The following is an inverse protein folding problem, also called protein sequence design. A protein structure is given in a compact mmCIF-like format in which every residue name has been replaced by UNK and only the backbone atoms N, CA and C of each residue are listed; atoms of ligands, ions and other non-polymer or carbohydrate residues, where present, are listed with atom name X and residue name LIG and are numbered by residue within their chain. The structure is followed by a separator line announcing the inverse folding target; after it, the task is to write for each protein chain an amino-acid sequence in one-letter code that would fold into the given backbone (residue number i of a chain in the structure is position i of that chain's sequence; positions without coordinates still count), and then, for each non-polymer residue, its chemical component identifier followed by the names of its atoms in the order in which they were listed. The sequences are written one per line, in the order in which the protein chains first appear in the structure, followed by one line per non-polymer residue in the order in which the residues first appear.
data_IF_182767861063
#
_entry.id   IF_182767861063
#
_cell.length_a   1.000
_cell.length_b   1.000
_cell.length_c   1.000
_cell.angle_alpha   90.00
_cell.angle_beta   90.00
_cell.angle_gamma   90.00
#
_symmetry.space_group_name_H-M   'P 1'
#
loop_
_entity.id
_entity.type
_entity.pdbx_description
1 polymer ?
#
# COMPACT_ATOMS: atom_id res chain seq x y z
N UNK A 1 32.94 -19.28 -12.00
CA UNK A 1 31.91 -19.61 -12.88
C UNK A 1 30.48 -19.85 -12.24
N UNK A 2 30.40 -20.02 -11.41
CA UNK A 2 29.27 -20.17 -10.17
C UNK A 2 28.35 -19.32 -9.07
N UNK A 3 29.14 -18.39 -8.86
CA UNK A 3 28.98 -16.99 -8.30
C UNK A 3 27.47 -16.20 -8.85
N UNK A 4 27.68 -15.51 -10.06
CA UNK A 4 27.05 -14.66 -10.69
C UNK A 4 26.13 -15.43 -11.32
N UNK A 5 25.59 -16.43 -11.19
CA UNK A 5 24.49 -17.33 -11.74
C UNK A 5 23.38 -17.27 -10.51
N UNK A 6 24.02 -17.55 -8.93
CA UNK A 6 23.67 -17.45 -7.89
C UNK A 6 23.14 -15.98 -7.67
N UNK A 7 23.73 -14.81 -7.91
CA UNK A 7 23.70 -13.70 -7.42
C UNK A 7 22.56 -13.32 -8.53
N UNK A 8 22.51 -12.98 -10.15
CA UNK A 8 21.27 -12.90 -10.39
C UNK A 8 19.91 -13.90 -10.21
N UNK A 9 19.94 -14.73 -9.42
CA UNK A 9 18.48 -15.52 -9.51
C UNK A 9 18.18 -15.08 -8.13
N UNK A 10 18.80 -14.45 -7.26
CA UNK A 10 18.79 -13.74 -5.58
C UNK A 10 17.95 -12.89 -6.15
N UNK A 11 18.60 -11.97 -6.81
CA UNK A 11 17.96 -10.41 -7.46
C UNK A 11 16.81 -10.54 -8.60
N UNK A 12 16.83 -11.40 -9.38
CA UNK A 12 15.81 -11.81 -10.08
C UNK A 12 14.02 -12.21 -8.82
N UNK A 13 14.54 -12.98 -7.92
CA UNK A 13 13.74 -13.57 -6.45
C UNK A 13 13.15 -12.51 -5.83
N UNK A 14 14.76 -11.34 -5.60
CA UNK A 14 14.20 -10.40 -4.75
C UNK A 14 12.82 -9.35 -5.70
N UNK A 15 13.34 -9.02 -7.22
CA UNK A 15 12.62 -8.09 -7.78
C UNK A 15 11.69 -8.44 -8.31
N UNK A 16 11.00 -9.78 -7.90
CA UNK A 16 9.51 -10.83 -8.57
C UNK A 16 8.80 -10.34 -7.01
N UNK A 17 9.25 -10.55 -5.60
CA UNK A 17 8.72 -10.20 -4.29
C UNK A 17 8.42 -8.42 -4.37
N UNK A 18 9.17 -7.92 -4.61
CA UNK A 18 8.54 -6.76 -4.38
C UNK A 18 7.56 -6.23 -5.41
N UNK A 19 7.94 -6.47 -6.42
CA UNK A 19 6.98 -6.12 -7.86
C UNK A 19 5.80 -6.89 -7.72
N UNK A 20 5.65 -8.07 -6.88
CA UNK A 20 4.63 -9.00 -7.40
C UNK A 20 4.54 -9.70 -9.10
N UNK A 21 5.48 -9.44 -9.49
CA UNK A 21 5.48 -10.27 -11.07
C UNK A 21 6.13 -10.96 -11.09
N UNK A 22 5.88 -12.39 -12.22
CA UNK A 22 6.38 -13.30 -12.53
C UNK A 22 8.42 -12.95 -12.95
N UNK A 23 8.86 -14.01 -12.26
CA UNK A 23 10.92 -13.64 -12.63
C UNK A 23 11.15 -13.97 -14.17
N UNK A 24 10.06 -14.12 -14.84
CA UNK A 24 9.95 -14.30 -16.63
C UNK A 24 9.78 -13.07 -17.11
N UNK A 25 9.14 -11.94 -16.80
CA UNK A 25 8.90 -10.59 -16.89
C UNK A 25 9.97 -9.84 -16.57
N UNK A 26 10.75 -10.18 -15.22
CA UNK A 26 11.68 -9.48 -14.72
C UNK A 26 13.52 -9.70 -15.75
N UNK A 27 13.53 -9.24 -16.45
CA UNK A 27 15.00 -8.63 -16.92
C UNK A 27 15.26 -7.48 -17.69
N UNK A 28 16.34 -6.32 -16.27
CA UNK A 28 16.55 -5.18 -17.45
C UNK A 28 17.41 -4.52 -16.68
N UNK A 29 17.11 -4.49 -15.50
CA UNK A 29 17.59 -3.30 -14.07
C UNK A 29 18.77 -3.87 -13.72
N UNK A 30 19.81 -2.64 -13.13
CA UNK A 30 20.57 -2.86 -12.53
C UNK A 30 20.12 -2.86 -10.89
N UNK A 31 18.98 -2.55 -10.37
CA UNK A 31 18.45 -2.22 -9.31
C UNK A 31 16.85 -2.99 -9.45
N UNK A 32 16.32 -4.21 -7.98
CA UNK A 32 15.29 -4.24 -8.11
C UNK A 32 13.81 -3.62 -7.71
N UNK A 33 14.48 -2.61 -6.75
CA UNK A 33 13.49 -1.44 -6.67
C UNK A 33 14.49 -0.42 -6.89
N UNK A 34 14.08 0.47 -8.23
CA UNK A 34 15.30 1.45 -8.12
C UNK A 34 14.84 2.46 -7.05
N UNK A 35 15.17 3.24 -6.95
CA UNK A 35 15.27 4.66 -5.88
C UNK A 35 14.53 5.94 -7.45
N UNK A 36 13.66 6.27 -6.25
CA UNK A 36 12.46 7.34 -6.89
C UNK A 36 13.31 8.83 -6.93
N UNK A 37 13.16 10.08 -7.88
CA UNK A 37 13.77 11.32 -7.63
C UNK A 37 13.15 11.65 -6.35
N UNK A 38 13.14 13.12 -6.21
CA UNK A 38 12.95 13.13 -5.07
C UNK A 38 11.47 13.57 -5.23
N UNK A 39 10.64 14.20 -6.34
CA UNK A 39 9.43 14.43 -6.43
C UNK A 39 8.79 13.27 -6.99
N UNK A 40 9.66 12.41 -7.46
CA UNK A 40 8.72 11.29 -7.37
C UNK A 40 7.99 10.68 -6.31
N UNK A 41 9.39 10.64 -5.31
CA UNK A 41 9.09 10.10 -3.87
C UNK A 41 7.96 10.36 -2.83
N UNK A 42 7.67 11.91 -3.04
CA UNK A 42 7.22 12.57 -2.26
C UNK A 42 6.04 12.26 -2.83
N UNK A 43 5.76 12.00 -4.44
CA UNK A 43 4.19 12.18 -4.83
C UNK A 43 3.62 10.18 -4.68
N UNK A 44 4.53 9.32 -4.43
CA UNK A 44 4.49 8.03 -4.32
C UNK A 44 4.37 7.94 -2.58
N UNK A 45 5.06 8.45 -2.04
CA UNK A 45 4.46 8.90 -0.06
C UNK A 45 3.12 9.12 -0.25
N UNK A 46 2.67 10.49 -0.86
CA UNK A 46 1.49 10.75 -0.62
C UNK A 46 0.27 9.66 -1.44
N UNK A 47 0.51 9.11 -2.27
CA UNK A 47 -0.51 7.80 -2.52
C UNK A 47 -0.08 6.94 -1.41
N UNK A 48 0.71 6.61 -1.15
CA UNK A 48 0.61 5.15 0.42
C UNK A 48 0.02 5.96 1.20
N UNK A 49 0.16 7.66 1.71
CA UNK A 49 -0.74 7.91 2.94
C UNK A 49 -2.41 7.74 2.41
N UNK A 50 -2.66 7.92 1.05
CA UNK A 50 -3.96 8.08 1.17
C UNK A 50 -4.25 6.91 0.69
N UNK A 51 -4.26 5.73 0.53
CA UNK A 51 -4.34 4.81 0.30
C UNK A 51 -4.27 3.36 1.18
N UNK A 52 -3.37 3.95 1.78
CA UNK A 52 -2.57 2.89 2.66
C UNK A 52 -3.76 2.64 4.11
N UNK A 53 -4.47 3.43 4.20
CA UNK A 53 -5.43 2.88 5.20
C UNK A 53 -6.57 2.49 4.26
N UNK A 54 -7.11 1.71 3.78
CA UNK A 54 -8.13 1.17 3.39
C UNK A 54 -9.27 0.93 4.12
N UNK A 55 -10.45 1.17 4.05
CA UNK A 55 -11.36 1.15 5.24
C UNK A 55 -11.93 -0.93 4.95
N UNK A 56 -11.73 -1.74 4.15
CA UNK A 56 -11.91 -2.75 3.93
C UNK A 56 -10.93 -3.94 3.13
N UNK A 57 -10.80 -5.04 3.22
CA UNK A 57 -10.26 -5.98 2.72
C UNK A 57 -10.06 -5.96 1.04
N UNK A 58 -9.21 -5.92 0.92
CA UNK A 58 -8.84 -5.93 -0.51
C UNK A 58 -8.10 -7.75 -1.10
N UNK A 59 -8.27 -8.04 -2.39
CA UNK A 59 -7.38 -8.91 -2.79
C UNK A 59 -6.35 -9.15 -1.97
N UNK A 60 -5.61 -7.74 -2.02
CA UNK A 60 -4.02 -8.16 -2.12
C UNK A 60 -3.63 -6.78 -1.07
N UNK A 61 -2.71 -6.75 0.11
CA UNK A 61 -2.56 -5.72 0.51
C UNK A 61 -2.80 -4.25 -0.28
N UNK A 62 -3.40 -3.22 0.52
CA UNK A 62 -3.32 -2.36 -0.18
C UNK A 62 -4.30 -1.99 -1.15
N UNK A 63 -4.91 -2.78 -1.70
CA UNK A 63 -5.44 -3.22 -3.15
C UNK A 63 -4.35 -2.93 -4.54
N UNK A 64 -3.39 -3.39 -4.03
CA UNK A 64 -2.17 -3.32 -4.95
C UNK A 64 -1.25 -4.90 -5.52
N UNK A 65 -1.78 -5.48 -6.08
CA UNK A 65 -1.30 -6.79 -7.08
C UNK A 65 -0.25 -6.63 -7.28
N UNK A 66 0.28 -5.72 -7.94
CA UNK A 66 1.53 -5.90 -8.76
C UNK A 66 2.33 -4.23 -8.77
N UNK A 67 3.28 -4.07 -9.32
CA UNK A 67 3.98 -3.08 -9.72
C UNK A 67 5.02 -2.45 -10.92
N UNK A 68 5.41 -1.80 -11.49
CA UNK A 68 6.23 -1.75 -11.92
C UNK A 68 6.68 -0.04 -12.00
N UNK A 69 8.10 0.19 -11.72
CA UNK A 69 9.25 1.51 -11.07
C UNK A 69 10.08 2.06 -11.96
N UNK A 70 10.51 3.14 -12.33
CA UNK A 70 11.32 3.68 -12.67
C UNK A 70 11.58 5.61 -11.38
N UNK A 71 12.58 6.02 -11.94
CA UNK A 71 13.01 6.52 -11.56
C UNK A 71 12.26 7.86 -11.14
N UNK A 72 11.30 8.28 -11.85
CA UNK A 72 10.16 9.35 -12.46
C UNK A 72 9.04 8.89 -12.72
N UNK A 73 8.69 7.03 -12.52
CA UNK A 73 7.19 6.63 -12.75
C UNK A 73 7.02 5.84 -11.99
N UNK A 74 5.48 5.94 -11.43
CA UNK A 74 5.42 4.59 -11.02
C UNK A 74 4.38 4.12 -11.72
N UNK A 75 3.94 2.81 -12.15
CA UNK A 75 2.26 2.18 -12.51
C UNK A 75 2.07 0.99 -11.04
N UNK A 76 0.80 0.93 -10.78
CA UNK A 76 0.16 -0.27 -9.89
C UNK A 76 -1.03 -0.85 -10.63
N UNK A 77 -0.88 -2.12 -9.94
CA UNK A 77 -2.09 -2.56 -10.75
C UNK A 77 -2.85 -3.13 -9.99
N UNK A 78 -3.93 -2.19 -9.98
CA UNK A 78 -5.09 -2.50 -8.68
C UNK A 78 -5.63 -3.91 -8.52
N UNK A 79 -6.35 -4.39 -7.75
CA UNK A 79 -7.71 -5.16 -7.51
C UNK A 79 -8.78 -4.94 -8.05
N UNK A 80 -9.60 -5.27 -8.41
CA UNK A 80 -11.38 -4.95 -8.76
C UNK A 80 -12.18 -4.64 -7.58
N UNK A 81 -11.92 -5.05 -6.47
CA UNK A 81 -12.74 -4.88 -5.62
C UNK A 81 -12.51 -4.87 -4.19
N UNK A 82 -13.02 -4.00 -3.19
CA UNK A 82 -13.18 -4.49 -1.78
C UNK A 82 -13.96 -4.46 -1.07
N UNK A 83 -14.01 -5.52 0.16
CA UNK A 83 -14.76 -5.41 1.12
C UNK A 83 -16.51 -6.22 0.33
N UNK A 84 -16.61 -7.06 1.55
CA UNK A 84 -18.18 -7.67 1.60
C UNK A 84 -19.05 -7.16 0.62
N UNK A 85 -19.43 -5.65 0.03
CA UNK A 85 -20.20 -5.65 -0.71
C UNK A 85 -19.41 -4.95 -2.35
N UNK A 86 -18.51 -5.61 -2.52
CA UNK A 86 -17.66 -6.05 -3.73
C UNK A 86 -17.61 -4.09 -4.42
N UNK A 87 -17.51 -3.35 -3.72
CA UNK A 87 -16.96 -1.76 -3.90
C UNK A 87 -16.13 -2.14 -4.68
N UNK A 88 -16.18 -0.94 -5.91
CA UNK A 88 -15.14 -0.77 -6.63
C UNK A 88 -13.96 0.05 -6.03
N UNK A 89 -13.10 -1.13 -6.09
CA UNK A 89 -11.66 -0.47 -5.58
C UNK A 89 -11.27 0.86 -6.64
N UNK A 90 -10.82 0.46 -7.75
CA UNK A 90 -10.56 1.95 -8.36
C UNK A 90 -11.45 3.23 -8.34
N UNK A 91 -12.41 3.20 -8.00
CA UNK A 91 -13.53 4.12 -7.80
C UNK A 91 -12.87 4.84 -6.35
N UNK A 92 -12.72 3.87 -5.14
CA UNK A 92 -11.77 4.08 -4.22
C UNK A 92 -10.68 4.94 -4.50
N UNK A 93 -10.09 4.33 -5.45
CA UNK A 93 -8.71 5.11 -5.59
C UNK A 93 -8.59 6.44 -5.81
N UNK A 94 -9.89 6.86 -6.69
CA UNK A 94 -10.25 8.09 -7.85
C UNK A 94 -10.62 8.99 -6.32
N UNK A 95 -11.51 8.58 -5.31
CA UNK A 95 -11.92 9.27 -4.13
C UNK A 95 -10.89 9.59 -3.39
N UNK A 96 -9.36 8.79 -3.09
CA UNK A 96 -9.06 9.18 -2.39
C UNK A 96 -7.59 10.23 -2.89
N UNK A 97 -7.45 9.70 -4.19
CA UNK A 97 -6.23 10.85 -4.67
C UNK A 97 -6.98 11.82 -5.40
N UNK A 98 -7.80 11.92 -6.46
CA UNK A 98 -8.37 13.07 -7.35
C UNK A 98 -8.48 14.01 -6.38
N UNK A 99 -7.75 15.52 -6.85
CA UNK A 99 -8.34 16.47 -5.68
C UNK A 99 -9.62 17.05 -5.94
N UNK A 100 -10.20 17.85 -5.40
CA UNK A 100 -11.71 18.24 -5.26
C UNK A 100 -11.79 19.42 -4.39
N UNK A 101 -12.29 20.72 -4.97
CA UNK A 101 -12.22 21.86 -3.43
C UNK A 101 -14.00 21.35 -3.45
N UNK A 102 -13.95 21.70 -2.21
CA UNK A 102 -15.46 21.85 -0.94
C UNK A 102 -16.14 23.12 -1.52
N UNK A 103 -17.10 23.06 -1.08
CA UNK A 103 -18.18 24.20 -1.14
C UNK A 103 -17.67 25.55 -0.89
N UNK A 104 -17.69 26.44 -1.86
CA UNK A 104 -17.05 27.60 -1.13
C UNK A 104 -18.03 27.90 0.35
N UNK A 105 -16.94 28.30 0.94
CA UNK A 105 -17.58 28.85 2.39
C UNK A 105 -18.12 27.97 3.30
N UNK A 106 -17.46 26.56 3.16
CA UNK A 106 -17.77 25.64 4.09
C UNK A 106 -16.50 25.53 5.21
N UNK A 107 -15.59 25.94 5.23
CA UNK A 107 -14.54 25.71 5.90
C UNK A 107 -13.46 24.34 5.91
N UNK A 108 -13.92 23.55 4.94
CA UNK A 108 -13.16 22.40 4.68
C UNK A 108 -12.09 22.60 4.49
N UNK A 109 -11.15 21.43 4.77
CA UNK A 109 -10.16 21.32 3.39
C UNK A 109 -10.04 20.79 1.90
N UNK A 110 -9.20 20.66 0.97
CA UNK A 110 -9.29 20.20 0.01
C UNK A 110 -9.45 18.47 -0.07
N UNK A 111 -10.29 17.48 -0.68
CA UNK A 111 -9.91 16.33 -0.54
C UNK A 111 -8.67 16.22 -1.79
N UNK A 112 -8.60 15.10 -1.81
CA UNK A 112 -7.36 14.60 -2.32
C UNK A 112 -6.39 14.94 -2.34
N UNK A 113 -5.13 14.57 -3.27
CA UNK A 113 -3.52 14.67 -3.22
C UNK A 113 -3.71 16.23 -3.77
N UNK A 114 -3.31 17.60 -3.23
CA UNK A 114 -3.13 18.66 -3.49
C UNK A 114 -2.57 19.11 -5.05
N UNK A 115 -2.53 19.27 -6.02
CA UNK A 115 -2.00 19.19 -7.12
C UNK A 115 -1.53 18.07 -7.75
N UNK A 116 -2.34 17.50 -7.73
CA UNK A 116 -2.28 15.75 -8.89
C UNK A 116 -3.05 16.20 -9.76
N UNK A 117 -3.03 15.98 -11.17
CA UNK A 117 -3.56 16.26 -12.36
C UNK A 117 -3.49 14.54 -13.04
N UNK A 118 -5.05 14.83 -13.91
CA UNK A 118 -5.18 13.75 -14.84
C UNK A 118 -4.64 14.07 -16.04
N UNK A 119 -3.44 12.93 -16.89
CA UNK A 119 -3.13 13.89 -18.08
C UNK A 119 -3.61 13.04 -18.65
N UNK A 120 -4.16 11.68 -18.84
CA UNK A 120 -4.97 11.15 -19.74
C UNK A 120 -5.60 9.49 -19.03
N UNK A 121 -6.17 9.14 -20.30
CA UNK A 121 -6.69 7.54 -19.93
C UNK A 121 -5.90 6.80 -21.04
N UNK A 122 -5.15 6.12 -20.91
CA UNK A 122 -4.51 5.14 -21.94
C UNK A 122 -4.72 4.18 -22.02
N UNK A 123 -4.34 3.04 -23.00
CA UNK A 123 -4.50 1.48 -23.10
C UNK A 123 -5.72 0.75 -23.28
N UNK A 124 -6.15 1.84 -23.89
CA UNK A 124 -7.63 0.91 -24.31
C UNK A 124 -8.71 1.55 -22.87
N UNK A 125 -8.59 2.89 -22.21
CA UNK A 125 -9.42 3.05 -21.32
C UNK A 125 -9.28 2.17 -19.92
N UNK A 126 -7.77 1.32 -20.22
CA UNK A 126 -7.38 0.73 -18.91
C UNK A 126 -6.38 1.11 -18.18
N UNK A 127 -5.80 2.44 -18.53
CA UNK A 127 -4.85 3.45 -17.52
C UNK A 127 -4.82 4.59 -17.61
N UNK A 128 -4.95 5.08 -16.14
CA UNK A 128 -5.18 6.46 -15.99
C UNK A 128 -3.89 6.82 -15.35
N UNK A 129 -3.03 8.03 -16.26
CA UNK A 129 -2.26 8.84 -16.25
C UNK A 129 -2.26 10.11 -15.32
N UNK A 130 -1.90 9.76 -13.86
CA UNK A 130 -1.26 11.29 -12.80
C UNK A 130 0.07 11.76 -13.17
N UNK A 131 -0.11 12.93 -12.60
CA UNK A 131 0.90 13.52 -12.73
C UNK A 131 0.95 14.87 -11.50
N UNK A 132 1.75 15.48 -10.77
CA UNK A 132 1.86 16.65 -10.31
C UNK A 132 1.88 17.82 -10.68
N UNK A 133 1.01 19.01 -10.87
CA UNK A 133 1.38 20.13 -11.25
C UNK A 133 2.54 20.60 -10.88
N UNK A 134 3.13 21.07 -12.08
CA UNK A 134 4.77 21.40 -11.79
C UNK A 134 5.88 22.42 -11.15
N UNK A 135 6.65 21.75 -10.12
CA UNK A 135 7.73 22.88 -10.09
C UNK A 135 8.73 23.14 -11.53
N UNK A 136 9.13 23.83 -12.51
CA UNK A 136 10.03 23.35 -13.65
C UNK A 136 11.13 22.41 -13.33
N UNK A 137 10.82 20.88 -14.23
CA UNK A 137 11.87 20.17 -13.90
C UNK A 137 11.96 19.09 -12.98
N UNK A 138 11.08 19.10 -12.28
CA UNK A 138 10.81 17.79 -11.92
C UNK A 138 9.20 16.81 -12.12
N UNK A 139 9.68 15.89 -12.77
CA UNK A 139 9.00 14.97 -13.27
C UNK A 139 8.56 14.00 -12.35
N UNK A 140 7.31 13.70 -12.26
CA UNK A 140 6.88 12.58 -11.16
C UNK A 140 5.27 11.93 -12.23
N UNK A 141 5.81 11.23 -12.43
CA UNK A 141 4.16 10.27 -12.77
C UNK A 141 3.76 8.95 -12.08
N UNK A 142 2.18 8.90 -12.30
CA UNK A 142 1.71 7.64 -11.60
C UNK A 142 0.86 6.96 -12.51
N UNK A 143 0.97 5.61 -13.04
CA UNK A 143 -0.29 5.16 -13.62
C UNK A 143 -0.89 4.19 -13.00
N UNK A 144 -2.47 4.14 -12.86
CA UNK A 144 -3.50 3.56 -12.45
C UNK A 144 -3.71 2.49 -13.06
N UNK A 145 -3.32 1.17 -12.99
CA UNK A 145 -3.85 0.12 -14.39
C UNK A 145 -4.93 -1.14 -13.36
N UNK A 146 -5.99 -0.25 -14.40
CA UNK A 146 -7.17 -2.14 -14.03
C UNK A 146 -6.87 -3.20 -14.10
N UNK A 147 -7.64 -4.02 -13.25
CA UNK A 147 -7.17 -5.36 -13.52
C UNK A 147 -8.21 -6.11 -15.03
N UNK A 148 -7.08 -7.22 -15.35
CA UNK A 148 -7.90 -7.94 -15.94
C UNK A 148 -9.01 -7.94 -16.02
N UNK A 149 -9.91 -7.92 -17.25
CA UNK A 149 -11.15 -8.92 -17.10
C UNK A 149 -12.15 -7.75 -16.43
N UNK A 150 -12.08 -6.74 -15.80
CA UNK A 150 -13.29 -5.76 -15.46
C UNK A 150 -13.73 -5.20 -16.56
N UNK A 151 -15.25 -5.19 -15.88
CA UNK A 151 -15.75 -4.93 -17.44
C UNK A 151 -15.63 -2.95 -17.85
N UNK A 152 -15.97 -2.58 -16.89
CA UNK A 152 -15.91 -0.71 -16.96
C UNK A 152 -13.69 0.04 -17.26
N UNK A 153 -13.88 0.78 -17.84
CA UNK A 153 -12.90 1.20 -18.20
C UNK A 153 -12.79 2.44 -17.38
N UNK A 154 -11.41 3.33 -16.97
CA UNK A 154 -11.20 4.17 -15.98
C UNK A 154 -12.57 5.51 -16.68
N UNK A 155 -12.98 6.09 -18.35
CA UNK A 155 -13.99 7.01 -18.20
C UNK A 155 -14.84 6.50 -17.76
N UNK A 156 -15.90 5.38 -16.95
CA UNK A 156 -16.78 5.22 -16.72
C UNK A 156 -16.72 5.46 -15.45
N UNK A 157 -15.39 5.15 -14.67
CA UNK A 157 -15.16 5.10 -13.08
C UNK A 157 -14.92 6.89 -13.12
N UNK A 158 -14.61 7.26 -13.85
CA UNK A 158 -14.16 8.96 -13.80
C UNK A 158 -15.49 9.68 -13.94
N UNK A 159 -16.07 9.46 -15.03
CA UNK A 159 -17.45 10.17 -14.66
C UNK A 159 -18.53 9.89 -14.00
N UNK A 160 -18.75 8.66 -13.11
CA UNK A 160 -19.21 8.36 -12.01
C UNK A 160 -18.76 9.44 -10.75
N UNK A 161 -17.50 9.46 -10.10
CA UNK A 161 -16.74 10.33 -9.40
C UNK A 161 -17.05 11.42 -9.85
N UNK A 162 -17.08 12.10 -11.01
CA UNK A 162 -17.22 13.50 -11.34
C UNK A 162 -18.83 13.50 -11.01
N UNK A 163 -19.84 12.85 -10.87
CA UNK A 163 -21.20 12.85 -10.48
C UNK A 163 -20.96 13.05 -8.99
N UNK A 164 -20.52 11.90 -8.38
CA UNK A 164 -20.40 12.10 -7.01
C UNK A 164 -19.78 13.30 -6.55
N UNK A 165 -18.91 13.77 -7.36
CA UNK A 165 -18.32 15.43 -6.70
C UNK A 165 -19.44 16.54 -6.81
N UNK A 166 -20.03 16.63 -8.07
CA UNK A 166 -20.98 17.00 -8.28
C UNK A 166 -22.72 17.48 -7.07
N UNK A 167 -22.74 15.90 -7.52
CA UNK A 167 -23.75 15.31 -6.06
C UNK A 167 -23.84 16.27 -4.58
N UNK A 168 -22.16 16.07 -4.27
CA UNK A 168 -21.46 16.39 -3.31
C UNK A 168 -21.18 18.23 -3.04
N UNK A 169 -22.05 19.02 -3.82
CA UNK A 169 -21.35 20.03 -4.40
C UNK A 169 -19.43 20.18 -3.89
N UNK A 170 -18.90 19.49 -4.33
CA UNK A 170 -17.50 19.32 -4.39
C UNK A 170 -16.85 20.23 -6.12
N UNK A 171 -16.04 20.80 -6.48
CA UNK A 171 -15.35 20.94 -7.52
C UNK A 171 -14.53 20.11 -8.00
N UNK A 172 -14.30 19.24 -9.09
CA UNK A 172 -12.98 18.57 -9.69
C UNK A 172 -11.90 19.59 -9.96
N UNK A 173 -10.71 19.08 -9.30
CA UNK A 173 -9.28 20.12 -9.50
C UNK A 173 -9.03 19.04 -10.21
N UNK A 174 -8.92 17.90 -10.83
CA UNK A 174 -8.02 16.80 -11.58
C UNK A 174 -7.68 17.80 -13.13
N UNK A 175 -8.23 18.06 -13.53
CA UNK A 175 -8.36 18.68 -14.84
C UNK A 175 -7.81 20.17 -15.56
N UNK A 176 -7.32 20.98 -13.87
CA UNK A 176 -6.62 22.02 -14.04
C UNK A 176 -5.85 22.43 -14.22
N UNK A 177 -4.60 23.07 -15.17
CA UNK A 177 -3.50 23.27 -15.85
C UNK A 177 -2.70 23.74 -14.55
N UNK A 178 -3.44 24.15 -13.41
CA UNK A 178 -2.27 24.71 -12.56
C UNK A 178 -2.65 24.64 -10.98
N UNK A 179 -2.11 24.85 -10.09
CA UNK A 179 -2.74 24.94 -8.58
C UNK A 179 -3.89 25.86 -8.46
N UNK A 180 -5.07 25.75 -7.93
CA UNK A 180 -6.60 25.96 -7.53
C UNK A 180 -5.96 26.83 -6.28
N UNK A 181 -6.75 28.21 -5.90
CA UNK A 181 -6.28 28.83 -5.32
C UNK A 181 -6.70 28.00 -3.04
N UNK A 182 -7.33 26.99 -3.59
CA UNK A 182 -7.58 26.58 -2.96
C UNK A 182 -6.81 25.12 -2.51
N UNK A 183 -6.30 24.74 -3.03
CA UNK A 183 -5.02 23.84 -3.09
C UNK A 183 -3.45 24.74 -2.15
N UNK A 184 -3.71 26.17 -2.85
CA UNK A 184 -2.28 26.85 -2.47
C UNK A 184 -2.66 27.35 -1.20
N UNK A 185 -4.03 27.99 -0.71
CA UNK A 185 -4.53 27.98 0.89
C UNK A 185 -3.72 26.77 1.43
N UNK A 186 -4.43 26.02 0.97
CA UNK A 186 -4.27 24.37 2.15
C UNK A 186 -2.46 24.91 2.23
N UNK A 187 -1.69 23.90 0.84
CA UNK A 187 -0.46 23.77 1.24
C UNK A 187 0.70 24.87 1.80
N UNK A 188 0.25 26.32 1.89
CA UNK A 188 0.68 27.57 2.51
C UNK A 188 0.41 27.78 4.14
N UNK A 189 -0.89 26.84 4.51
CA UNK A 189 -1.40 27.14 5.83
C UNK A 189 -0.71 26.16 6.59
N UNK A 190 -0.17 24.81 5.98
CA UNK A 190 0.35 23.83 7.16
C UNK A 190 1.91 23.76 6.41
N UNK A 191 2.74 25.11 6.22
CA UNK A 191 3.85 24.47 5.76
C UNK A 191 5.20 23.27 6.67
N UNK A 192 4.62 23.31 8.08
CA UNK A 192 5.33 22.46 8.54
C UNK A 192 5.27 20.80 8.41
N UNK A 193 3.95 20.64 8.55
CA UNK A 193 3.24 19.13 8.09
C UNK A 193 3.87 19.29 6.29
N UNK A 194 4.07 20.36 5.65
CA UNK A 194 4.77 19.71 4.13
C UNK A 194 6.04 19.52 3.84
N UNK A 195 6.80 20.20 5.15
CA UNK A 195 7.97 19.98 5.08
C UNK A 195 8.19 18.35 5.63
N UNK A 196 7.12 18.58 6.66
CA UNK A 196 7.63 17.05 7.29
C UNK A 196 7.11 15.65 5.96
N UNK A 197 6.38 15.81 5.46
CA UNK A 197 5.71 14.99 4.05
C UNK A 197 6.88 14.57 3.69
N UNK A 198 8.11 16.27 2.98
CA UNK A 198 8.81 16.15 1.96
C UNK A 198 10.22 15.34 3.01
N UNK A 199 10.53 15.25 4.47
CA UNK A 199 11.67 14.65 4.83
C UNK A 199 10.70 12.94 4.58
N UNK A 200 10.22 12.43 5.35
CA UNK A 200 9.11 11.20 4.79
C UNK A 200 9.48 10.53 3.71
N UNK A 201 9.34 11.27 2.35
CA UNK A 201 8.75 10.91 1.17
C UNK A 201 10.04 9.87 0.49
N UNK A 202 10.95 9.86 1.12
CA UNK A 202 11.60 8.54 0.84
C UNK A 202 11.56 7.33 1.09
N UNK A 203 11.27 7.17 2.22
CA UNK A 203 10.67 6.11 3.49
C UNK A 203 9.23 5.63 2.65
N UNK A 204 8.42 6.75 2.47
CA UNK A 204 6.87 6.32 1.98
C UNK A 204 7.08 6.00 0.44
N UNK A 205 7.79 6.46 -0.30
CA UNK A 205 7.62 6.01 -1.34
C UNK A 205 8.71 4.26 -1.48
N UNK A 206 9.90 4.10 -0.31
CA UNK A 206 10.29 3.19 -0.74
C UNK A 206 9.64 2.15 0.01
N UNK A 207 8.54 2.10 0.78
CA UNK A 207 7.92 1.25 0.92
C UNK A 207 6.40 0.83 0.12
N UNK A 208 6.31 2.08 -0.35
CA UNK A 208 4.77 1.97 -1.90
C UNK A 208 6.09 1.10 -2.57
N UNK A 209 7.19 1.42 -3.65
CA UNK A 209 7.79 0.12 -4.03
C UNK A 209 8.18 -1.06 -3.75
N UNK A 210 7.86 -1.15 -2.44
CA UNK A 210 7.87 -2.77 -2.15
C UNK A 210 6.37 -3.15 -1.59
N UNK A 211 5.07 -2.79 -1.91
CA UNK A 211 4.45 -2.78 -1.19
C UNK A 211 3.69 -4.57 -1.44
N UNK A 212 4.02 -5.03 -2.58
CA UNK A 212 4.41 -6.80 -2.43
C UNK A 212 4.42 -7.65 -1.59
N UNK A 213 5.61 -6.96 -1.24
CA UNK A 213 5.95 -8.03 -0.18
C UNK A 213 5.46 -8.30 1.11
N UNK A 214 4.35 -7.29 1.28
CA UNK A 214 3.21 -7.75 2.31
C UNK A 214 2.53 -8.96 1.53
N UNK A 215 2.27 -8.96 0.36
CA UNK A 215 1.71 -10.35 0.48
C UNK A 215 2.81 -11.84 -0.46
N UNK A 216 3.51 -11.41 -1.01
CA UNK A 216 4.52 -12.68 -1.60
C UNK A 216 5.36 -13.03 -0.60
N UNK A 217 5.44 -12.25 0.44
CA UNK A 217 6.72 -13.07 1.16
C UNK A 217 6.39 -12.96 2.65
N UNK A 218 4.31 -12.50 3.09
CA UNK A 218 4.25 -13.09 4.64
C UNK A 218 2.93 -13.44 3.83
N UNK A 219 2.04 -13.79 5.38
CA UNK A 219 0.82 -14.59 5.37
C UNK A 219 -0.24 -13.53 5.92
N UNK A 220 -0.36 -12.07 5.12
CA UNK A 220 -1.52 -10.75 6.04
C UNK A 220 -2.47 -11.27 5.29
N UNK A 221 -3.40 -10.70 6.14
CA UNK A 221 -4.76 -10.99 5.44
C UNK A 221 -5.11 -9.16 5.62
N UNK A 222 -4.54 -8.30 6.05
CA UNK A 222 -5.41 -7.50 6.14
C UNK A 222 -3.38 -6.44 6.54
N UNK A 223 -3.33 -5.07 6.10
CA UNK A 223 -2.46 -4.21 6.29
C UNK A 223 -2.59 -2.97 6.25
N UNK A 224 -2.40 -2.09 7.24
CA UNK A 224 -2.82 -0.40 7.08
C UNK A 224 -1.10 -0.19 7.36
N UNK A 225 -1.15 1.33 6.45
CA UNK A 225 0.10 1.94 6.40
C UNK A 225 0.02 3.28 6.19
N UNK A 226 0.11 4.40 7.65
CA UNK A 226 -0.09 5.47 7.76
C UNK A 226 0.99 6.29 7.86
N UNK A 227 1.25 7.58 7.83
CA UNK A 227 2.14 8.63 8.71
C UNK A 227 1.57 9.58 9.63
N UNK A 228 2.32 8.98 11.04
CA UNK A 228 1.39 9.37 12.27
C UNK A 228 1.87 11.28 11.84
N UNK A 229 2.74 12.11 11.10
CA UNK A 229 3.89 13.12 11.37
C UNK A 229 5.08 12.88 11.97
N UNK A 230 5.57 11.99 12.79
CA UNK A 230 6.36 11.47 13.04
C UNK A 230 6.87 10.40 12.30
N UNK A 231 6.34 9.47 11.60
CA UNK A 231 6.77 8.21 11.54
C UNK A 231 5.75 7.52 10.83
N UNK A 232 6.65 6.11 9.95
CA UNK A 232 5.66 5.48 8.56
C UNK A 232 5.30 4.27 10.22
N UNK A 233 3.72 4.57 10.13
CA UNK A 233 2.91 3.30 10.92
C UNK A 233 2.55 2.13 10.20
N UNK A 234 2.91 0.82 10.19
CA UNK A 234 2.27 -0.37 9.75
C UNK A 234 1.97 -1.05 10.72
N UNK A 235 0.55 -1.23 10.07
CA UNK A 235 -0.03 -2.49 11.06
C UNK A 235 -0.76 -3.63 10.10
N UNK A 236 -0.83 -4.76 10.51
CA UNK A 236 -0.93 -6.31 9.77
C UNK A 236 -1.25 -6.87 10.70
N UNK A 237 -2.52 -8.00 10.07
CA UNK A 237 -3.02 -8.57 10.73
C UNK A 237 -2.52 -10.32 9.91
N UNK A 238 -2.69 -11.09 10.78
CA UNK A 238 -2.37 -12.61 10.29
C UNK A 238 -3.37 -13.50 11.43
N UNK A 239 -3.90 -15.14 10.56
CA UNK A 239 -4.38 -15.61 11.26
C UNK A 239 -3.54 -16.42 11.93
N UNK A 240 -2.38 -16.49 11.41
CA UNK A 240 -1.50 -17.45 12.10
C UNK A 240 -0.15 -16.71 12.19
N UNK A 241 0.04 -15.78 13.29
CA UNK A 241 1.07 -15.72 13.88
C UNK A 241 2.44 -16.61 13.56
N UNK A 242 3.37 -16.74 12.82
CA UNK A 242 4.56 -17.62 12.92
C UNK A 242 5.70 -16.34 12.73
N UNK A 243 6.85 -16.79 13.45
CA UNK A 243 7.88 -15.97 13.43
C UNK A 243 8.38 -15.44 11.89
N UNK A 244 8.65 -16.16 11.08
CA UNK A 244 9.18 -16.51 9.58
C UNK A 244 8.37 -15.73 9.13
N UNK A 245 6.99 -15.40 9.05
CA UNK A 245 6.83 -14.23 7.90
C UNK A 245 6.55 -13.06 8.31
N UNK A 246 6.79 -12.48 9.28
CA UNK A 246 7.77 -11.40 9.75
C UNK A 246 9.10 -11.38 9.33
N UNK A 247 9.48 -12.18 10.15
CA UNK A 247 11.11 -12.49 9.64
C UNK A 247 11.75 -12.47 8.01
N UNK A 248 10.63 -12.64 7.31
CA UNK A 248 10.99 -12.78 6.17
C UNK A 248 11.07 -10.83 5.44
N UNK A 249 9.92 -10.90 5.64
CA UNK A 249 9.51 -9.05 5.33
C UNK A 249 10.69 -8.64 6.18
N UNK A 250 11.19 -8.68 7.32
CA UNK A 250 12.29 -7.36 7.75
C UNK A 250 13.35 -8.12 7.19
N UNK A 251 14.04 -9.05 6.93
CA UNK A 251 15.02 -9.54 5.93
C UNK A 251 15.42 -9.03 4.48
N UNK A 252 13.72 -8.90 4.23
CA UNK A 252 13.29 -8.15 3.03
C UNK A 252 13.65 -6.31 2.78
N UNK A 253 12.96 -5.95 4.06
CA UNK A 253 13.36 -4.45 3.97
C UNK A 253 14.37 -4.13 3.92
N UNK A 254 14.81 -4.58 4.97
CA UNK A 254 16.05 -4.48 5.84
C UNK A 254 17.33 -5.04 4.68
N UNK A 255 17.07 -5.63 3.78
CA UNK A 255 18.28 -6.10 2.83
C UNK A 255 19.00 -5.22 2.51
N UNK A 256 20.51 -5.32 3.01
CA UNK A 256 21.57 -4.27 2.86
C UNK A 256 22.24 -3.67 1.06
N UNK A 257 21.70 -4.44 0.03
CA UNK A 257 21.50 -3.93 -1.34
C UNK A 257 20.62 -3.61 -2.02
N UNK A 258 19.55 -4.09 -1.48
CA UNK A 258 17.92 -3.83 -2.30
C UNK A 258 16.81 -3.43 -1.80
N UNK A 259 16.95 -3.52 -0.31
CA UNK A 259 15.37 -2.89 1.06
C UNK A 259 16.09 -1.42 0.57
N UNK A 260 14.91 -1.07 2.21
CA UNK A 260 15.41 0.36 2.58
C UNK A 260 16.22 0.80 3.48
N UNK A 261 17.04 1.95 3.50
CA UNK A 261 18.43 2.04 4.14
C UNK A 261 17.56 2.39 5.84
N UNK A 262 17.35 0.92 6.48
CA UNK A 262 16.83 1.13 7.56
C UNK A 262 17.18 -0.36 8.54
N UNK A 263 17.10 -0.12 9.48
CA UNK A 263 17.87 -1.95 10.64
C UNK A 263 16.42 -1.63 11.73
N UNK A 264 16.67 -3.12 12.30
CA UNK A 264 16.21 -2.88 13.34
C UNK A 264 15.84 -2.72 14.63
N UNK A 265 15.63 -1.45 15.54
CA UNK A 265 16.10 -1.24 16.81
C UNK A 265 16.04 -1.98 17.72
N UNK A 266 14.46 -2.37 17.68
CA UNK A 266 13.59 -2.98 18.50
C UNK A 266 13.17 -4.54 18.29
N UNK A 267 12.82 -5.40 18.84
CA UNK A 267 12.32 -6.18 18.49
C UNK A 267 11.75 -6.87 19.49
N UNK A 268 9.80 -6.55 19.92
CA UNK A 268 9.31 -7.22 20.46
C UNK A 268 8.26 -8.37 19.94
N UNK A 269 8.72 -9.41 20.06
CA UNK A 269 8.08 -10.84 19.11
C UNK A 269 7.96 -12.01 20.04
N UNK A 270 6.95 -12.54 20.58
CA UNK A 270 6.43 -13.50 21.54
C UNK A 270 5.88 -14.65 20.42
N UNK A 271 5.54 -14.68 19.05
CA UNK A 271 5.76 -15.71 18.22
C UNK A 271 6.80 -16.96 18.59
N UNK A 272 6.77 -17.80 19.24
CA UNK A 272 7.60 -18.91 19.37
C UNK A 272 8.17 -19.70 18.53
N UNK A 273 9.04 -20.65 18.48
CA UNK A 273 9.82 -21.50 17.86
C UNK A 273 8.22 -22.50 16.84
N UNK A 274 8.64 -23.05 15.61
CA UNK A 274 7.72 -23.70 14.77
C UNK A 274 6.56 -24.73 15.35
N UNK A 275 7.63 -25.14 16.96
CA UNK A 275 6.67 -26.13 17.35
C UNK A 275 5.62 -25.76 18.86
N UNK A 276 5.67 -24.41 18.81
CA UNK A 276 4.92 -24.18 20.07
C UNK A 276 3.32 -24.14 19.74
N UNK A 277 2.93 -23.50 20.75
CA UNK A 277 1.08 -23.73 20.51
C UNK A 277 1.08 -22.30 19.73
N UNK A 278 -0.37 -22.05 19.72
CA UNK A 278 -0.87 -21.39 19.22
C UNK A 278 -1.55 -20.20 19.56
N UNK A 279 -0.95 -19.04 19.73
CA UNK A 279 -1.43 -17.67 20.80
C UNK A 279 -1.81 -16.85 20.51
N UNK A 280 -3.36 -16.90 20.52
CA UNK A 280 -4.58 -15.72 20.69
C UNK A 280 -4.26 -14.33 20.76
N UNK A 281 -4.36 -13.46 20.52
CA UNK A 281 -4.59 -11.73 20.95
C UNK A 281 -3.07 -11.30 20.61
N UNK A 282 -1.99 -12.22 19.93
CA UNK A 282 -0.58 -11.65 20.40
C UNK A 282 -0.49 -10.75 19.33
N UNK A 283 0.50 -9.74 19.97
CA UNK A 283 1.16 -8.32 19.20
C UNK A 283 2.45 -8.68 18.98
N UNK A 284 3.17 -8.91 17.64
CA UNK A 284 4.42 -8.38 17.54
C UNK A 284 4.65 -6.86 17.27
N UNK A 285 5.52 -6.48 17.49
CA UNK A 285 6.14 -5.05 17.27
C UNK A 285 7.54 -4.54 17.25
N UNK A 286 8.21 -4.10 15.80
CA UNK A 286 9.22 -3.59 15.36
C UNK A 286 9.56 -2.44 15.58
N UNK A 287 10.48 -2.14 15.62
CA UNK A 287 10.76 -0.44 15.67
C UNK A 287 12.02 -0.47 14.72
N UNK A 288 12.17 0.28 13.79
CA UNK A 288 13.14 0.48 12.88
C UNK A 288 14.12 1.78 12.98
N UNK A 289 15.04 1.51 12.81
CA UNK A 289 16.13 3.23 13.01
C UNK A 289 16.29 3.39 11.09
N UNK A 290 16.63 4.43 10.83
CA UNK A 290 17.43 4.91 9.71
C UNK A 290 18.97 5.22 9.76
N UNK A 291 19.28 4.80 9.05
CA UNK A 291 20.80 4.86 8.43
C UNK A 291 21.09 6.76 8.48
N UNK A 292 20.32 7.38 8.40
CA UNK A 292 20.73 9.00 8.15
C UNK A 292 20.74 9.49 9.25
N UNK A 293 21.93 10.33 9.39
CA UNK A 293 22.41 11.30 11.05
C UNK A 293 21.13 11.90 11.85
N UNK A 294 19.38 11.85 11.33
CA UNK A 294 18.83 12.58 11.74
C UNK A 294 18.07 11.37 12.12
N UNK A 295 17.27 11.67 13.50
CA UNK A 295 16.18 11.01 13.62
C UNK A 295 14.48 10.54 13.57
N UNK A 296 14.35 10.93 11.72
CA UNK A 296 13.73 11.33 10.87
C UNK A 296 13.62 10.52 10.23
N UNK A 297 12.37 9.46 10.35
CA UNK A 297 11.74 8.67 9.69
C UNK A 297 11.77 7.34 10.36
N UNK A 298 11.70 6.80 11.68
CA UNK A 298 11.41 5.42 12.13
C UNK A 298 10.07 5.06 11.27
N UNK A 299 10.30 3.63 11.37
CA UNK A 299 9.28 3.40 10.76
C UNK A 299 8.87 2.33 11.91
N UNK A 300 7.42 1.67 11.86
CA UNK A 300 6.68 1.03 13.07
C UNK A 300 5.72 0.02 12.62
N UNK A 301 6.17 -1.41 12.81
CA UNK A 301 5.33 -2.21 12.27
C UNK A 301 4.73 -3.11 13.62
N UNK A 302 3.21 -3.31 13.31
CA UNK A 302 2.41 -3.90 14.02
C UNK A 302 2.03 -5.25 13.59
N UNK A 303 2.20 -6.54 14.28
CA UNK A 303 1.32 -7.55 13.66
C UNK A 303 0.97 -8.47 14.27
N UNK A 304 -0.57 -8.31 14.06
CA UNK A 304 -1.76 -9.01 15.21
C UNK A 304 -2.22 -10.06 14.86
N UNK A 305 -2.16 -11.16 15.98
CA UNK A 305 -2.66 -11.95 15.56
C UNK A 305 -4.25 -12.36 16.18
N UNK A 306 -4.88 -11.38 15.79
CA UNK A 306 -6.46 -11.64 16.47
C UNK A 306 -7.47 -11.15 14.71
N UNK A 307 -8.36 -11.40 15.20
CA UNK A 307 -9.40 -11.69 14.28
C UNK A 307 -9.57 -9.93 13.46
N UNK A 308 -10.42 -9.44 12.94
CA UNK A 308 -11.01 -8.19 12.63
C UNK A 308 -12.47 -8.66 12.82
N UNK A 309 -13.05 -8.24 14.23
CA UNK A 309 -13.98 -8.64 14.77
C UNK A 309 -14.00 -10.41 15.04
N UNK A 310 -14.94 -11.33 15.07
CA UNK A 310 -15.25 -12.07 15.67
C UNK A 310 -15.52 -13.02 14.33
N UNK A 311 -15.44 -13.08 13.36
CA UNK A 311 -15.73 -14.04 12.40
C UNK A 311 -14.37 -14.48 11.24
N UNK A 312 -13.81 -14.91 11.15
CA UNK A 312 -13.10 -15.63 9.77
C UNK A 312 -13.76 -15.72 8.86
N UNK A 313 -14.83 -16.67 8.71
CA UNK A 313 -15.79 -17.20 7.66
C UNK A 313 -16.44 -15.78 7.06
N UNK A 314 -16.73 -14.54 7.52
CA UNK A 314 -16.77 -13.51 7.25
C UNK A 314 -16.02 -13.06 5.93
N UNK A 315 -14.23 -12.87 6.90
CA UNK A 315 -13.56 -12.75 6.47
C UNK A 315 -13.11 -13.48 4.78
N UNK A 316 -13.08 -14.54 5.20
CA UNK A 316 -12.46 -15.68 4.23
C UNK A 316 -13.47 -15.85 2.90
N UNK A 317 -14.59 -15.49 3.43
CA UNK A 317 -15.71 -15.30 2.53
C UNK A 317 -15.60 -13.87 1.91
N UNK A 318 -15.16 -12.24 2.32
CA UNK A 318 -15.32 -11.59 1.78
C UNK A 318 -13.68 -11.29 0.90
N UNK A 319 -12.80 -12.27 1.62
CA UNK A 319 -11.57 -12.23 0.38
C UNK A 319 -11.57 -12.72 -0.94
N UNK A 320 -12.33 -14.16 -0.71
CA UNK A 320 -13.35 -14.48 -1.78
C UNK A 320 -13.53 -14.00 -2.79
N UNK A 321 -15.00 -12.99 -1.98
CA UNK A 321 -15.51 -12.43 -3.38
C UNK A 321 -14.98 -11.21 -3.86
N UNK A 322 -13.91 -10.31 -3.12
CA UNK A 322 -13.23 -9.74 -3.88
C UNK A 322 -12.20 -10.13 -4.73
N UNK A 323 -11.99 -11.69 -4.77
CA UNK A 323 -11.21 -11.44 -5.96
C UNK A 323 -9.27 -12.59 -4.93
N UNK A 324 -9.38 -12.68 -3.79
CA UNK A 324 -8.10 -13.08 -3.27
C UNK A 324 -7.73 -14.50 -3.70
N UNK A 325 -5.90 -14.26 -4.25
CA UNK A 325 -5.83 -16.12 -4.69
C UNK A 325 -5.75 -16.76 -3.77
N UNK A 326 -6.53 -18.30 -4.43
CA UNK A 326 -6.10 -19.71 -3.74
C UNK A 326 -5.41 -19.75 -2.73
N UNK A 327 -4.30 -19.48 -3.84
CA UNK A 327 -2.67 -19.78 -3.18
C UNK A 327 -2.52 -19.21 -1.80
N UNK A 328 -2.17 -17.81 -2.02
CA UNK A 328 -2.24 -16.52 -1.24
C UNK A 328 -3.25 -17.11 0.09
N UNK A 329 -4.06 -17.33 0.41
CA UNK A 329 -5.12 -17.42 1.07
C UNK A 329 -5.08 -19.01 1.98
N UNK A 330 -4.68 -19.78 1.55
CA UNK A 330 -4.22 -21.11 1.88
C UNK A 330 -3.19 -20.81 2.73
N UNK A 331 -2.39 -19.51 2.67
CA UNK A 331 -1.43 -19.16 3.34
C UNK A 331 -1.31 -18.25 4.34
N UNK A 332 -2.54 -17.27 3.96
CA UNK A 332 -2.61 -16.13 4.85
C UNK A 332 -3.78 -16.79 5.89
N UNK A 333 -4.73 -17.81 5.76
CA UNK A 333 -6.16 -18.49 6.25
C UNK A 333 -5.67 -19.37 6.53
N UNK A 334 -5.00 -20.47 7.01
CA UNK A 334 -5.06 -21.78 7.01
C UNK A 334 -5.86 -22.51 7.74
N UNK A 335 -6.32 -23.63 7.52
CA UNK A 335 -7.58 -23.64 7.88
C UNK A 335 -7.50 -24.48 9.39
N UNK A 336 -6.38 -25.02 9.93
CA UNK A 336 -5.98 -25.28 11.20
C UNK A 336 -6.04 -23.63 12.12
N UNK A 337 -5.63 -22.82 11.88
CA UNK A 337 -5.95 -21.75 12.33
C UNK A 337 -7.36 -20.78 12.65
N UNK A 338 -8.27 -21.76 11.46
CA UNK A 338 -9.67 -21.24 11.59
C UNK A 338 -10.68 -22.10 12.57
N UNK A 339 -10.17 -23.18 12.25
CA UNK A 339 -10.63 -24.42 13.40
C UNK A 339 -10.08 -24.23 14.80
N UNK A 340 -8.72 -23.70 15.11
CA UNK A 340 -8.69 -23.55 16.41
C UNK A 340 -8.99 -21.79 17.04
N UNK A 341 -9.53 -21.03 16.04
CA UNK A 341 -10.03 -19.92 16.63
C UNK A 341 -11.86 -20.55 16.92
N UNK A 342 -12.65 -21.03 16.34
CA UNK A 342 -13.40 -21.57 16.69
C UNK A 342 -14.12 -22.63 18.04
N UNK A 343 -13.02 -23.38 18.36
CA UNK A 343 -12.78 -24.16 19.35
C UNK A 343 -12.93 -22.99 20.57
N UNK A 344 -11.93 -22.15 20.48
CA UNK A 344 -11.47 -21.57 21.31
C UNK A 344 -12.90 -20.55 21.77
N UNK A 345 -13.36 -19.98 20.69
CA UNK A 345 -14.58 -19.05 20.45
C UNK A 345 -15.85 -19.68 21.65
N UNK A 346 -15.92 -21.04 21.00
CA UNK A 346 -16.91 -21.81 21.70
C UNK A 346 -16.62 -22.35 23.48
N UNK A 347 -15.26 -22.57 23.36
CA UNK A 347 -14.53 -22.68 24.76
C UNK A 347 -15.19 -21.26 25.76
N UNK A 348 -14.64 -20.38 25.04
CA UNK A 348 -15.24 -19.15 26.01
C UNK A 348 -16.63 -18.47 26.33
N UNK A 349 -17.24 -19.35 25.39
CA UNK A 349 -18.74 -19.06 25.35
C UNK A 349 -19.83 -20.56 26.42
N UNK A 350 -18.85 -21.17 26.87
CA UNK A 350 -19.33 -22.11 27.84
C UNK A 350 -19.81 -21.59 29.22
N UNK A 351 -20.73 -21.46 29.77
CA UNK A 351 -21.22 -20.60 31.07
C UNK A 351 -20.45 -21.29 32.09
#
# INVERSE_FOLDING_TARGET
MSDRSSWESRKLRYWSECSGQSRRTGLRTSHPAPAASPAQARLESLVLEQLGTSPDLCAHPFGITSLSSAATSLTLHLDAYMGHKRYSFPEHCLSRLLPAAPAPGSGDDPHGIPGLRMSGIEADGRQLHLHTVKDPGQTATLVLALPKGLAEGWADIERRHRRWCDDNGLRPLWTAPRLDGVESRHLSAYPSLEGSRTRRASVGSGLLRRVALFHTVTAFYRVQCWDDGDSWKIDARTAHPRARWHDQLLQRLCHPRWGLPVRVAHRFCHCAEPDTPYQWNHTCAFYFDGYTAGKDDPIYLRVHASPEGSDYDRQITTLRQVGAPKAWMARALPQEAVQHHDQHYQAGQLP
#
